data_IF_570547413663
#
_entry.id   IF_570547413663
#
_cell.length_a   1.000
_cell.length_b   1.000
_cell.length_c   1.000
_cell.angle_alpha   90.00
_cell.angle_beta   90.00
_cell.angle_gamma   90.00
#
_symmetry.space_group_name_H-M   'P 1'
#
loop_
_entity.id
_entity.type
_entity.pdbx_description
1 polymer ?
#
# COMPACT_ATOMS: atom_id res chain seq x y z
N UNK A 1 34.93 25.43 -70.43
CA UNK A 1 36.22 25.32 -69.92
C UNK A 1 36.84 25.58 -70.51
N UNK A 2 38.39 25.97 -70.06
CA UNK A 2 38.94 25.71 -68.80
C UNK A 2 38.76 26.42 -67.87
N UNK A 3 38.32 25.61 -66.48
CA UNK A 3 39.53 25.35 -65.00
C UNK A 3 40.14 26.50 -64.44
N UNK A 4 40.41 26.68 -63.51
CA UNK A 4 40.32 25.84 -61.89
C UNK A 4 40.16 26.67 -61.16
N UNK A 5 39.93 26.17 -59.38
CA UNK A 5 39.78 27.19 -58.38
C UNK A 5 40.87 26.37 -57.62
N UNK A 6 41.32 26.92 -56.14
CA UNK A 6 40.71 27.45 -54.84
C UNK A 6 42.05 28.05 -54.00
N UNK A 7 41.21 28.90 -52.89
CA UNK A 7 42.03 28.82 -52.18
C UNK A 7 41.11 28.88 -50.93
N UNK A 8 41.77 27.61 -49.97
CA UNK A 8 41.01 27.19 -48.59
C UNK A 8 42.21 28.29 -47.95
N UNK A 9 41.13 28.30 -46.68
CA UNK A 9 42.30 28.82 -45.10
C UNK A 9 41.09 29.46 -44.23
N UNK A 10 40.68 28.91 -43.14
CA UNK A 10 41.43 28.05 -41.92
C UNK A 10 40.65 27.95 -40.70
N UNK A 11 40.63 27.04 -40.20
CA UNK A 11 39.96 27.12 -38.95
C UNK A 11 40.81 27.27 -37.64
N UNK A 12 40.12 28.18 -36.62
CA UNK A 12 40.45 28.45 -34.97
C UNK A 12 39.27 28.94 -34.69
N UNK A 13 38.60 28.69 -33.77
CA UNK A 13 38.68 27.57 -32.45
C UNK A 13 38.02 27.66 -31.26
N UNK A 14 38.19 26.81 -29.99
CA UNK A 14 37.79 26.29 -29.02
C UNK A 14 36.87 27.62 -28.09
N UNK A 15 35.82 27.23 -27.85
CA UNK A 15 35.62 26.99 -26.32
C UNK A 15 34.13 27.72 -25.63
N UNK A 16 33.43 26.79 -24.93
CA UNK A 16 32.88 27.25 -23.65
C UNK A 16 31.83 28.64 -23.72
N UNK A 17 30.55 28.45 -23.10
CA UNK A 17 29.97 28.44 -21.84
C UNK A 17 28.74 28.02 -21.59
N UNK A 18 28.49 27.40 -20.65
CA UNK A 18 26.93 27.16 -19.91
C UNK A 18 26.69 28.49 -19.48
N UNK A 19 25.43 28.82 -20.18
CA UNK A 19 24.60 29.95 -19.22
C UNK A 19 23.62 28.79 -19.00
N UNK A 20 23.09 28.67 -17.55
CA UNK A 20 22.33 28.33 -16.97
C UNK A 20 21.69 29.74 -16.20
N UNK A 21 20.07 30.02 -16.01
CA UNK A 21 19.44 31.28 -15.26
C UNK A 21 18.78 31.54 -16.33
N UNK A 22 16.80 31.62 -15.95
CA UNK A 22 16.50 31.04 -15.00
C UNK A 22 14.62 31.74 -15.54
N UNK A 23 13.66 31.08 -15.32
CA UNK A 23 12.27 31.50 -15.11
C UNK A 23 12.31 30.13 -14.03
N UNK A 24 12.10 31.04 -12.55
CA UNK A 24 11.75 31.25 -11.48
C UNK A 24 10.00 31.36 -12.20
N UNK A 25 9.09 30.40 -11.73
CA UNK A 25 7.14 30.69 -11.83
C UNK A 25 6.67 29.87 -12.30
N UNK A 26 6.50 28.72 -12.19
CA UNK A 26 5.71 28.08 -12.90
C UNK A 26 4.66 27.15 -11.29
N UNK A 27 3.71 27.03 -11.28
CA UNK A 27 2.43 26.98 -10.36
C UNK A 27 3.14 25.37 -10.43
N UNK A 28 3.07 24.47 -9.02
CA UNK A 28 3.26 22.95 -9.17
C UNK A 28 2.12 22.05 -8.95
N UNK A 29 1.00 22.60 -9.77
CA UNK A 29 -0.18 22.04 -9.94
C UNK A 29 -0.22 21.79 -11.55
N UNK A 30 0.67 21.31 -12.34
CA UNK A 30 0.14 21.28 -13.50
C UNK A 30 0.89 19.64 -14.41
N UNK A 31 0.14 18.56 -14.69
CA UNK A 31 0.14 17.66 -15.55
C UNK A 31 0.30 16.07 -14.59
N UNK A 32 -0.95 15.36 -14.62
CA UNK A 32 -1.10 13.73 -14.46
C UNK A 32 -0.38 13.54 -16.42
N UNK A 33 0.62 13.45 -16.35
CA UNK A 33 1.39 13.05 -17.23
C UNK A 33 1.81 11.62 -16.50
N UNK A 34 1.00 10.79 -17.90
CA UNK A 34 1.25 9.68 -18.00
C UNK A 34 2.68 9.23 -17.89
N UNK A 35 3.38 8.72 -16.57
CA UNK A 35 4.97 9.06 -16.37
C UNK A 35 5.07 7.29 -16.95
N UNK A 36 5.82 7.47 -17.43
CA UNK A 36 6.46 5.90 -17.97
C UNK A 36 7.41 5.69 -17.13
N UNK A 37 7.26 4.29 -16.06
CA UNK A 37 7.97 4.10 -15.85
C UNK A 37 8.56 2.52 -15.30
N UNK A 38 10.15 1.85 -16.05
CA UNK A 38 9.85 1.05 -16.10
C UNK A 38 8.91 -0.14 -17.29
N UNK A 39 8.71 0.31 -18.33
CA UNK A 39 7.86 0.24 -19.42
C UNK A 39 6.29 0.26 -19.02
N UNK A 40 5.84 0.66 -17.85
CA UNK A 40 4.66 0.63 -16.89
C UNK A 40 4.34 1.85 -17.02
N UNK A 41 3.17 2.40 -18.09
CA UNK A 41 2.38 3.65 -18.27
C UNK A 41 1.88 4.10 -16.90
N UNK A 42 2.11 4.58 -16.02
CA UNK A 42 1.74 4.84 -14.63
C UNK A 42 0.22 5.79 -15.07
N UNK A 43 -0.73 5.48 -14.34
CA UNK A 43 -2.06 6.22 -14.28
C UNK A 43 -3.71 5.45 -14.04
N UNK A 44 -4.43 5.64 -14.45
CA UNK A 44 -5.96 5.00 -14.02
C UNK A 44 -6.16 3.83 -15.24
N UNK A 45 -6.05 2.90 -14.74
CA UNK A 45 -6.77 1.70 -15.73
C UNK A 45 -4.96 1.31 -16.08
N UNK A 46 -4.20 1.45 -15.45
CA UNK A 46 -1.99 1.08 -15.89
C UNK A 46 -2.64 -0.71 -15.51
N UNK A 47 -1.99 -1.13 -16.76
CA UNK A 47 -1.41 -2.61 -17.02
C UNK A 47 -0.08 -3.04 -16.70
N UNK A 48 -0.06 -3.12 -15.61
CA UNK A 48 1.71 -3.34 -15.15
C UNK A 48 1.85 -4.52 -14.68
N UNK A 49 0.97 -5.88 -15.02
CA UNK A 49 1.77 -6.95 -14.06
C UNK A 49 3.49 -7.39 -14.12
N UNK A 50 3.46 -7.24 -12.77
CA UNK A 50 5.09 -8.39 -12.69
C UNK A 50 6.01 -6.95 -13.40
N UNK A 51 5.85 -5.89 -12.94
CA UNK A 51 7.09 -4.85 -13.10
C UNK A 51 7.76 -4.24 -12.20
N UNK A 52 8.73 -3.81 -11.99
CA UNK A 52 9.60 -3.43 -10.93
C UNK A 52 9.22 -1.88 -10.58
N UNK A 53 9.05 -1.64 -9.67
CA UNK A 53 9.04 -0.46 -9.13
C UNK A 53 9.33 -0.01 -8.04
N UNK A 54 10.31 -1.02 -7.36
CA UNK A 54 10.88 -0.93 -6.23
C UNK A 54 11.10 0.87 -5.77
N UNK A 55 11.08 1.33 -4.67
CA UNK A 55 11.59 2.74 -4.28
C UNK A 55 11.00 3.93 -4.84
N UNK A 56 10.17 3.68 -5.88
CA UNK A 56 9.56 5.11 -6.30
C UNK A 56 8.66 5.51 -5.90
N UNK A 57 8.90 7.06 -6.36
CA UNK A 57 7.86 7.71 -5.66
C UNK A 57 6.44 8.28 -7.00
N UNK A 58 5.61 7.15 -5.84
CA UNK A 58 4.27 7.22 -6.75
C UNK A 58 3.23 8.04 -5.52
N UNK A 59 3.80 9.21 -5.01
CA UNK A 59 2.86 10.20 -4.04
C UNK A 59 1.67 10.28 -5.15
N UNK A 60 0.63 10.21 -3.92
CA UNK A 60 -1.06 10.74 -4.70
C UNK A 60 -0.98 10.42 -6.39
N UNK A 61 -0.29 9.76 -6.79
CA UNK A 61 -0.48 9.18 -7.82
C UNK A 61 -2.02 8.77 -8.10
N UNK A 62 -2.93 8.82 -9.31
CA UNK A 62 -3.74 7.94 -9.46
C UNK A 62 -3.84 6.86 -10.45
N UNK A 63 -3.91 5.24 -9.79
CA UNK A 63 -3.73 4.10 -10.04
C UNK A 63 -5.65 3.03 -9.96
N UNK A 64 -6.81 4.25 -10.23
CA UNK A 64 -7.66 3.18 -10.05
C UNK A 64 -7.80 2.84 -11.32
N UNK A 65 -8.80 1.63 -10.73
CA UNK A 65 -8.51 -0.10 -11.58
C UNK A 65 -7.77 -0.24 -12.37
N UNK A 66 -6.36 0.15 -12.14
CA UNK A 66 -5.03 -0.34 -12.33
C UNK A 66 -4.66 -2.06 -11.81
N UNK A 67 -4.13 -2.81 -13.25
CA UNK A 67 -4.45 -4.02 -13.12
C UNK A 67 -2.72 -4.03 -12.35
N UNK A 68 -1.98 -4.76 -11.36
CA UNK A 68 -0.24 -4.04 -11.28
C UNK A 68 -0.40 -5.74 -10.24
N UNK A 69 -0.98 -7.06 -10.83
CA UNK A 69 -0.72 -8.46 -9.90
C UNK A 69 0.75 -8.63 -9.66
N UNK A 70 1.77 -8.85 -9.13
CA UNK A 70 2.59 -9.29 -9.07
C UNK A 70 4.01 -8.02 -9.12
N UNK A 71 3.67 -7.08 -8.92
CA UNK A 71 4.05 -5.96 -8.79
C UNK A 71 5.00 -5.89 -7.61
N UNK A 72 6.39 -5.25 -8.08
CA UNK A 72 7.49 -4.63 -7.18
C UNK A 72 7.50 -3.44 -6.83
N UNK A 73 6.77 -3.63 -5.33
CA UNK A 73 6.58 -2.09 -5.39
C UNK A 73 7.24 -1.59 -3.74
N UNK A 74 8.21 -2.67 -3.43
CA UNK A 74 8.81 -2.38 -2.26
C UNK A 74 10.05 -1.40 -1.78
N UNK A 75 9.55 -0.72 -0.66
CA UNK A 75 9.81 0.26 -0.32
C UNK A 75 9.44 1.82 -1.01
N UNK A 76 8.51 1.50 -1.91
CA UNK A 76 7.85 2.38 -2.59
C UNK A 76 7.12 3.49 -1.99
N UNK A 77 6.97 4.49 -2.10
CA UNK A 77 6.21 6.20 -1.79
C UNK A 77 4.90 6.10 -2.38
N UNK A 78 3.83 5.31 -1.99
CA UNK A 78 2.41 5.44 -2.03
C UNK A 78 1.84 6.63 -1.63
N UNK A 79 1.72 7.35 -0.23
CA UNK A 79 1.56 8.24 0.24
C UNK A 79 0.43 9.29 -0.62
N UNK A 80 -1.19 8.66 -0.04
CA UNK A 80 -1.66 9.37 -0.86
C UNK A 80 -2.70 9.17 -2.28
N UNK A 81 -1.79 7.79 -2.78
CA UNK A 81 -2.03 7.65 -4.00
C UNK A 81 -3.58 6.99 -3.70
N UNK A 82 -4.02 7.08 -5.20
CA UNK A 82 -5.46 6.71 -5.06
C UNK A 82 -5.29 5.60 -6.17
N UNK A 83 -6.26 4.29 -5.38
CA UNK A 83 -6.20 2.60 -5.98
C UNK A 83 -7.28 2.11 -5.95
N UNK A 84 -8.11 2.36 -5.85
CA UNK A 84 -9.85 2.08 -5.72
C UNK A 84 -9.62 0.88 -6.99
N UNK A 85 -9.96 0.12 -6.57
CA UNK A 85 -10.36 -1.06 -7.14
C UNK A 85 -9.32 -1.72 -8.10
N UNK A 86 -7.85 -1.61 -7.85
CA UNK A 86 -6.52 -1.79 -7.91
C UNK A 86 -6.81 -3.41 -8.00
N UNK A 87 -6.03 -3.90 -8.71
CA UNK A 87 -5.63 -5.09 -8.59
C UNK A 87 -4.23 -5.56 -8.15
N UNK A 88 -3.49 -5.71 -7.11
CA UNK A 88 -1.75 -6.09 -6.44
C UNK A 88 -2.09 -7.35 -6.01
N UNK A 89 -2.60 -8.07 -6.44
CA UNK A 89 -2.44 -9.49 -6.11
C UNK A 89 -0.99 -9.87 -6.31
N UNK A 90 -0.49 -10.93 -5.01
CA UNK A 90 0.73 -10.87 -5.29
C UNK A 90 2.05 -10.35 -5.13
N UNK A 91 1.14 -9.28 -5.12
CA UNK A 91 2.36 -7.38 -4.92
C UNK A 91 3.27 -7.89 -3.70
N UNK A 92 4.34 -7.34 -4.21
CA UNK A 92 5.61 -7.26 -3.17
C UNK A 92 5.66 -5.53 -2.68
N UNK A 93 4.91 -5.25 -1.74
CA UNK A 93 4.76 -3.98 -1.02
C UNK A 93 5.38 -3.68 0.50
N UNK A 94 6.58 -4.95 0.81
CA UNK A 94 7.24 -5.10 1.54
C UNK A 94 8.00 -3.70 2.04
N UNK A 95 7.46 -2.48 2.98
CA UNK A 95 8.16 -1.31 3.63
C UNK A 95 7.58 -0.32 3.09
N UNK A 96 6.95 -0.60 1.93
CA UNK A 96 6.04 0.72 1.74
C UNK A 96 5.63 1.57 2.00
N UNK A 97 5.20 2.56 1.36
CA UNK A 97 4.30 4.11 2.52
C UNK A 97 3.40 4.32 1.42
N UNK A 98 1.99 3.60 2.57
CA UNK A 98 0.65 3.62 1.81
C UNK A 98 0.01 4.39 2.72
N UNK A 99 0.76 5.59 3.20
CA UNK A 99 -0.20 6.45 4.54
C UNK A 99 -1.28 6.92 3.72
N UNK A 100 -2.40 7.25 4.24
CA UNK A 100 -3.69 7.71 3.54
C UNK A 100 -4.02 7.50 2.12
N UNK A 101 -3.45 6.49 1.77
CA UNK A 101 -3.92 5.80 0.37
C UNK A 101 -5.52 5.71 0.09
N UNK A 102 -6.10 5.57 -0.76
CA UNK A 102 -7.53 5.44 -1.37
C UNK A 102 -7.25 3.94 -2.03
N UNK A 103 -8.12 2.45 -1.34
CA UNK A 103 -7.77 1.19 -1.12
C UNK A 103 -9.01 0.95 -1.43
N UNK A 104 -9.88 1.39 -1.57
CA UNK A 104 -11.30 0.81 -2.05
C UNK A 104 -11.62 -0.19 -2.86
N UNK A 105 -11.76 -1.51 -1.94
CA UNK A 105 -12.20 -2.63 -3.16
C UNK A 105 -10.70 -2.99 -3.50
N UNK A 106 -9.76 -2.79 -2.74
CA UNK A 106 -8.39 -3.82 -4.01
C UNK A 106 -8.49 -5.08 -3.61
N UNK A 107 -8.13 -5.44 -4.44
CA UNK A 107 -7.52 -6.93 -4.53
C UNK A 107 -6.03 -7.18 -4.45
N UNK A 108 -5.77 -7.34 -2.62
CA UNK A 108 -4.32 -7.65 -2.20
C UNK A 108 -4.15 -9.07 -1.78
N UNK A 109 -4.69 -10.14 -2.53
CA UNK A 109 -4.97 -11.48 -2.26
C UNK A 109 -3.68 -11.75 -2.87
N UNK A 110 -2.69 -12.93 -1.32
CA UNK A 110 -1.17 -13.14 -1.28
C UNK A 110 -0.29 -12.00 -1.41
N UNK A 111 -0.69 -10.46 -1.35
CA UNK A 111 0.56 -9.85 -1.33
C UNK A 111 1.15 -9.63 -0.10
N UNK A 112 2.42 -9.19 -0.61
CA UNK A 112 3.63 -8.70 0.91
C UNK A 112 3.12 -7.29 1.11
N UNK A 113 3.07 -7.07 2.31
CA UNK A 113 3.04 -5.77 2.98
C UNK A 113 3.06 -6.06 4.26
N UNK A 114 4.68 -6.94 4.49
CA UNK A 114 5.50 -6.63 5.93
C UNK A 114 6.25 -4.92 6.00
N UNK A 115 6.00 -4.91 7.27
CA UNK A 115 6.23 -3.52 7.63
C UNK A 115 6.35 -1.97 6.92
N UNK A 116 5.56 -2.53 6.16
CA UNK A 116 4.79 -1.55 5.20
C UNK A 116 3.88 -0.60 6.26
N UNK A 117 3.71 0.87 5.76
CA UNK A 117 3.01 1.72 6.70
C UNK A 117 1.36 1.84 6.19
N UNK A 118 0.38 1.84 6.37
CA UNK A 118 -0.46 1.80 5.87
C UNK A 118 -1.65 2.98 6.82
N UNK A 119 -0.90 3.93 7.49
CA UNK A 119 -1.65 5.00 8.79
C UNK A 119 -2.66 5.46 7.49
N UNK A 120 -3.40 5.66 8.41
CA UNK A 120 -4.81 6.51 7.71
C UNK A 120 -5.00 5.71 6.69
N UNK A 121 -4.62 4.61 5.87
CA UNK A 121 -5.41 4.38 4.80
C UNK A 121 -7.00 4.07 4.96
N UNK A 122 -7.39 4.16 3.75
CA UNK A 122 -8.71 3.61 3.59
C UNK A 122 -8.87 2.23 2.49
N UNK A 123 -9.28 0.96 3.32
CA UNK A 123 -9.61 -0.01 2.41
C UNK A 123 -10.97 -0.80 2.90
N UNK A 124 -11.76 -0.35 2.74
CA UNK A 124 -13.16 -0.40 2.97
C UNK A 124 -13.19 -1.32 1.58
N UNK A 125 -13.70 -2.66 2.08
CA UNK A 125 -14.39 -3.98 1.42
C UNK A 125 -12.96 -4.79 0.86
N UNK A 126 -11.28 -4.26 1.06
CA UNK A 126 -10.28 -4.69 0.29
C UNK A 126 -10.59 -6.16 0.57
N UNK A 127 -9.47 -6.94 -0.60
CA UNK A 127 -9.67 -8.34 -0.15
C UNK A 127 -7.96 -8.56 -0.18
N UNK A 128 -8.02 -9.17 1.03
CA UNK A 128 -6.18 -9.20 1.84
C UNK A 128 -5.96 -11.09 2.11
N UNK A 129 -6.95 -11.38 1.60
CA UNK A 129 -6.90 -12.75 2.11
C UNK A 129 -5.46 -13.44 1.97
N UNK A 130 -5.08 -14.42 2.47
CA UNK A 130 -3.50 -14.83 2.87
C UNK A 130 -2.26 -13.61 2.65
N UNK A 131 -3.01 -12.43 2.99
CA UNK A 131 -2.34 -11.59 2.65
C UNK A 131 -0.85 -11.13 3.98
N UNK A 132 0.33 -11.04 3.81
CA UNK A 132 1.05 -11.06 4.92
C UNK A 132 2.08 -9.37 5.45
N UNK A 133 1.22 -9.19 6.23
CA UNK A 133 0.55 -7.64 6.83
C UNK A 133 1.63 -7.63 8.30
N UNK A 134 2.71 -8.76 8.25
CA UNK A 134 3.21 -8.84 9.76
C UNK A 134 4.77 -7.84 9.56
N UNK A 135 3.99 -6.62 11.41
CA UNK A 135 5.11 -5.82 11.47
C UNK A 135 4.44 -4.20 10.40
N UNK A 136 3.03 -4.72 9.88
CA UNK A 136 2.58 -3.41 9.22
C UNK A 136 2.07 -2.44 10.40
N UNK A 137 2.03 -1.44 9.87
CA UNK A 137 1.45 0.31 11.19
C UNK A 137 -0.26 0.16 10.06
N UNK A 138 -1.25 -0.05 10.91
CA UNK A 138 -2.30 0.26 10.19
C UNK A 138 -3.21 0.92 11.36
N UNK A 139 -2.40 2.05 12.05
CA UNK A 139 -3.14 2.63 12.98
C UNK A 139 -3.90 3.81 12.10
N UNK A 140 -5.27 3.58 12.73
CA UNK A 140 -6.31 4.68 12.29
C UNK A 140 -6.69 4.47 10.81
N UNK A 141 -6.22 3.45 10.44
CA UNK A 141 -6.85 2.88 8.84
C UNK A 141 -8.21 2.22 9.13
N UNK A 142 -8.76 2.15 7.70
CA UNK A 142 -10.33 2.22 7.81
C UNK A 142 -10.10 0.98 6.95
N UNK A 143 -10.64 -0.48 7.42
CA UNK A 143 -10.85 -1.64 7.00
C UNK A 143 -11.96 -2.36 7.29
N UNK A 144 -12.94 -0.99 7.37
CA UNK A 144 -14.63 -1.92 7.03
C UNK A 144 -15.14 -2.60 6.03
N UNK A 145 -15.59 -3.83 6.99
CA UNK A 145 -15.62 -5.34 5.46
C UNK A 145 -14.31 -5.79 4.65
N UNK A 146 -13.49 -5.48 5.04
CA UNK A 146 -12.37 -5.98 4.54
C UNK A 146 -11.87 -7.45 4.99
N UNK A 147 -11.50 -8.27 3.90
CA UNK A 147 -11.40 -9.86 3.79
C UNK A 147 -9.90 -10.07 4.56
N UNK A 148 -9.57 -10.81 5.36
CA UNK A 148 -8.16 -10.93 6.13
C UNK A 148 -8.28 -12.52 6.09
N UNK A 149 -9.19 -13.52 5.86
CA UNK A 149 -9.68 -14.64 5.57
C UNK A 149 -7.25 -15.49 5.64
N UNK A 150 -7.25 -16.17 6.38
CA UNK A 150 -5.36 -16.54 6.50
C UNK A 150 -4.80 -15.91 6.69
N UNK A 151 -5.02 -13.87 7.02
CA UNK A 151 -3.80 -13.56 6.82
C UNK A 151 -2.84 -13.52 7.77
N UNK A 152 -1.68 -12.82 7.72
CA UNK A 152 -0.53 -12.88 8.55
C UNK A 152 -0.04 -11.44 9.47
N UNK A 153 -0.80 -10.99 10.40
CA UNK A 153 -0.76 -9.91 11.07
C UNK A 153 0.15 -9.64 12.26
N UNK A 154 0.79 -10.83 12.69
CA UNK A 154 1.66 -11.18 13.52
C UNK A 154 2.52 -9.60 13.96
N UNK A 155 2.25 -9.20 15.34
CA UNK A 155 2.92 -7.90 15.82
C UNK A 155 2.37 -6.63 14.90
N UNK A 156 1.49 -6.74 13.92
CA UNK A 156 1.11 -5.62 13.07
C UNK A 156 0.49 -4.59 14.33
N UNK A 157 0.21 -3.26 14.12
CA UNK A 157 -0.31 -1.99 14.93
C UNK A 157 -1.35 -1.55 14.01
N UNK A 158 -2.46 -2.17 14.55
CA UNK A 158 -3.92 -1.56 14.20
C UNK A 158 -4.71 -0.55 15.27
N UNK A 159 -3.95 -0.14 16.11
CA UNK A 159 -4.47 1.30 17.01
C UNK A 159 -5.63 1.92 16.44
N UNK A 160 -6.52 2.28 16.85
CA UNK A 160 -7.48 2.79 16.47
C UNK A 160 -7.69 3.11 15.13
N UNK A 161 -7.89 1.45 14.18
CA UNK A 161 -8.28 1.35 13.05
C UNK A 161 -9.74 0.72 13.14
N UNK A 162 -10.30 1.28 12.17
CA UNK A 162 -11.79 0.89 12.01
C UNK A 162 -12.18 -0.51 11.45
N UNK A 163 -12.57 -1.28 11.89
CA UNK A 163 -11.98 -2.83 11.45
C UNK A 163 -13.72 -3.40 11.46
N UNK A 164 -14.44 -2.82 11.47
CA UNK A 164 -16.48 -3.22 11.78
C UNK A 164 -16.35 -3.96 10.41
N UNK A 165 -16.76 -4.94 10.94
CA UNK A 165 -17.72 -6.18 9.94
C UNK A 165 -16.43 -7.22 9.05
N UNK A 166 -15.13 -6.70 9.69
CA UNK A 166 -13.92 -7.38 9.30
C UNK A 166 -14.06 -8.86 9.27
N UNK A 167 -13.71 -9.64 8.70
CA UNK A 167 -12.94 -10.95 8.53
C UNK A 167 -11.97 -11.73 8.71
N UNK A 168 -11.28 -12.31 9.50
CA UNK A 168 -10.45 -12.46 10.17
C UNK A 168 -10.22 -14.05 10.41
N UNK A 169 -10.94 -14.85 9.94
CA UNK A 169 -11.10 -16.42 9.87
C UNK A 169 -9.88 -17.11 9.47
N UNK A 170 -9.76 -17.83 10.57
CA UNK A 170 -8.10 -17.94 10.50
C UNK A 170 -6.79 -17.41 10.07
N UNK A 171 -6.83 -16.09 11.00
CA UNK A 171 -5.97 -15.41 10.15
C UNK A 171 -5.03 -15.31 12.02
N UNK A 172 -3.70 -14.88 11.80
CA UNK A 172 -2.88 -14.96 12.59
C UNK A 172 -2.26 -13.75 13.33
N UNK A 173 -3.21 -12.71 14.19
CA UNK A 173 -3.16 -11.58 15.06
C UNK A 173 -2.40 -11.83 16.27
N UNK A 174 -0.68 -12.62 15.81
CA UNK A 174 -0.23 -12.50 17.41
C UNK A 174 0.46 -11.53 17.87
N UNK A 175 0.12 -11.25 18.45
CA UNK A 175 1.35 -10.14 19.36
C UNK A 175 0.38 -8.90 18.59
N UNK A 176 -0.73 -8.38 17.69
CA UNK A 176 -1.03 -7.35 17.58
C UNK A 176 -1.29 -6.15 18.42
N UNK A 177 -1.78 -5.23 18.16
CA UNK A 177 -1.69 -4.29 19.13
C UNK A 177 -3.26 -3.64 18.52
N UNK A 178 -4.53 -3.90 18.81
CA UNK A 178 -5.74 -3.82 18.51
C UNK A 178 -6.29 -2.59 19.55
N UNK A 179 -5.37 -1.65 20.36
CA UNK A 179 -6.35 -0.77 21.23
C UNK A 179 -7.06 0.39 20.73
N UNK A 180 -8.10 0.37 21.17
CA UNK A 180 -9.20 1.67 20.39
C UNK A 180 -9.64 1.44 19.35
N UNK A 181 -9.20 -0.05 18.50
CA UNK A 181 -9.79 -0.40 17.38
C UNK A 181 -11.56 -0.39 17.54
N UNK A 182 -12.11 -0.50 16.44
CA UNK A 182 -13.56 -0.76 16.16
C UNK A 182 -13.99 -2.05 15.70
N UNK A 183 -13.88 -3.31 16.48
CA UNK A 183 -14.05 -4.22 15.99
C UNK A 183 -15.57 -5.19 15.86
N UNK A 184 -16.47 -3.82 15.81
CA UNK A 184 -17.99 -4.27 16.05
C UNK A 184 -18.25 -5.11 14.60
N UNK A 185 -18.83 -6.23 15.02
CA UNK A 185 -19.01 -7.37 13.63
C UNK A 185 -17.93 -7.97 13.19
N UNK A 186 -17.05 -7.87 14.05
CA UNK A 186 -15.60 -8.57 13.24
C UNK A 186 -15.72 -10.28 13.51
N UNK A 187 -15.33 -10.68 12.30
CA UNK A 187 -15.43 -12.54 12.22
C UNK A 187 -13.72 -12.71 12.67
N UNK A 188 -13.75 -13.35 13.76
CA UNK A 188 -12.48 -13.98 14.16
C UNK A 188 -12.06 -15.26 14.57
N UNK A 189 -13.32 -16.54 13.98
CA UNK A 189 -13.41 -17.83 13.49
C UNK A 189 -11.72 -18.16 13.39
N UNK A 190 -11.64 -19.35 14.37
CA UNK A 190 -9.87 -19.66 14.16
C UNK A 190 -9.23 -18.88 14.24
N UNK A 191 -9.00 -17.66 14.84
CA UNK A 191 -7.76 -16.66 14.42
C UNK A 191 -6.75 -16.82 15.41
N UNK A 192 -5.76 -16.69 15.68
CA UNK A 192 -4.87 -16.74 16.58
C UNK A 192 -4.49 -15.39 16.93
N UNK A 193 -5.20 -15.22 18.57
CA UNK A 193 -5.20 -13.55 18.98
C UNK A 193 -3.87 -13.83 20.29
N UNK A 194 -3.20 -14.36 20.14
CA UNK A 194 -2.12 -14.85 21.27
C UNK A 194 -1.60 -13.87 21.31
N UNK A 195 -1.54 -13.20 22.74
CA UNK A 195 -0.84 -11.84 23.13
C UNK A 195 -0.95 -10.74 22.55
N UNK A 196 -2.22 -11.06 21.81
CA UNK A 196 -3.13 -9.38 21.19
C UNK A 196 -3.38 -8.80 22.37
N UNK A 197 -3.64 -7.25 22.35
CA UNK A 197 -4.03 -6.08 22.97
C UNK A 197 -5.15 -5.20 22.30
N UNK A 198 -6.19 -5.43 23.05
CA UNK A 198 -7.95 -5.14 22.60
C UNK A 198 -8.19 -3.80 23.78
N UNK A 199 -6.90 -3.66 25.00
CA UNK A 199 -7.94 -2.76 25.45
C UNK A 199 -8.04 -1.36 24.78
N UNK A 200 -9.64 -0.92 25.45
CA UNK A 200 -10.28 0.25 25.42
C UNK A 200 -11.05 -0.51 23.60
N UNK A 201 -11.06 -1.23 23.21
CA UNK A 201 -11.56 -1.68 21.81
C UNK A 201 -12.76 -1.79 22.22
N UNK A 202 -13.64 -1.16 20.87
CA UNK A 202 -15.18 -1.55 20.69
C UNK A 202 -15.31 -2.73 19.99
N UNK A 203 -16.11 -3.86 21.24
CA UNK A 203 -16.64 -5.00 20.74
C UNK A 203 -18.00 -5.52 21.54
N UNK A 204 -18.71 -5.81 20.54
CA UNK A 204 -20.44 -6.29 20.62
C UNK A 204 -20.79 -7.46 20.48
N UNK A 205 -21.86 -7.76 20.53
CA UNK A 205 -22.37 -9.63 21.20
C UNK A 205 -22.39 -10.27 19.33
N UNK A 206 -22.10 -9.20 18.60
CA UNK A 206 -22.23 -9.62 17.54
C UNK A 206 -20.74 -9.75 16.76
N UNK A 207 -19.53 -10.13 17.53
CA UNK A 207 -18.00 -10.32 17.37
C UNK A 207 -18.55 -12.20 17.44
N UNK A 208 -17.91 -13.04 16.26
CA UNK A 208 -17.62 -14.04 16.27
C UNK A 208 -16.44 -14.56 17.33
N UNK A 209 -16.24 -15.43 17.91
CA UNK A 209 -14.82 -15.73 18.65
C UNK A 209 -14.59 -17.29 18.66
N UNK A 210 -15.29 -18.36 17.63
CA UNK A 210 -15.75 -19.84 17.19
C UNK A 210 -14.06 -19.97 17.55
N UNK A 211 -13.63 -21.10 18.25
CA UNK A 211 -12.38 -21.58 18.05
C UNK A 211 -11.00 -20.42 18.07
N UNK A 212 -11.34 -19.03 18.48
CA UNK A 212 -10.24 -17.94 18.48
C UNK A 212 -9.26 -18.31 19.64
N UNK A 213 -7.63 -18.33 19.53
CA UNK A 213 -6.59 -18.83 20.48
C UNK A 213 -6.95 -17.12 20.89
N UNK A 214 -6.99 -17.38 22.39
CA UNK A 214 -7.15 -15.89 23.04
C UNK A 214 -6.14 -15.97 24.23
N UNK A 215 -5.27 -17.03 24.36
CA UNK A 215 -4.25 -17.08 25.33
C UNK A 215 -3.47 -15.44 25.33
N UNK A 216 -3.20 -15.03 26.85
CA UNK A 216 -2.05 -14.38 26.90
C UNK A 216 -3.00 -12.61 26.34
N UNK A 217 -3.81 -12.38 25.55
CA UNK A 217 -4.75 -11.64 24.76
C UNK A 217 -5.32 -10.78 26.29
N UNK A 218 -4.99 -9.49 25.88
CA UNK A 218 -5.74 -8.14 26.84
C UNK A 218 -6.73 -7.77 26.25
N UNK A 219 -7.75 -7.91 26.94
CA UNK A 219 -8.82 -7.11 26.46
C UNK A 219 -9.89 -8.14 25.90
N UNK A 220 -9.54 -9.44 25.41
CA UNK A 220 -10.51 -10.19 24.76
C UNK A 220 -11.04 -10.58 26.08
N UNK A 221 -12.12 -10.67 25.40
CA UNK A 221 -13.55 -12.01 26.33
C UNK A 221 -12.95 -12.94 26.59
N UNK A 222 -13.74 -13.86 27.92
CA UNK A 222 -13.14 -14.89 28.64
C UNK A 222 -14.04 -15.76 27.13
N UNK A 223 -13.30 -16.72 26.31
CA UNK A 223 -13.72 -17.65 25.94
C UNK A 223 -14.18 -18.70 26.66
N UNK A 224 -15.66 -19.56 26.19
CA UNK A 224 -15.34 -20.76 26.80
C UNK A 224 -14.59 -21.90 25.99
N UNK A 225 -13.48 -22.51 26.82
CA UNK A 225 -12.89 -23.65 26.50
C UNK A 225 -13.52 -24.64 25.79
#
# INVERSE_FOLDING_TARGET
MPARPPARLKAFGLLSALLVIGALGASSATLAQSRTLNGCRIGPGALCPDVRLSDANLRNVDLTGSLMSGVQLNGAELSGAKMTDINLRKANLQSARLDGALLANADLEDANLQQASLRGARLPNANLQSADLREADLRKAVLRGAKMVSASLTGATLQGADLRRANFDAADLAGADLRKADLRGANFEGANLRDADLRGARIDASIRWISADTQGCKGCPATPR
#
